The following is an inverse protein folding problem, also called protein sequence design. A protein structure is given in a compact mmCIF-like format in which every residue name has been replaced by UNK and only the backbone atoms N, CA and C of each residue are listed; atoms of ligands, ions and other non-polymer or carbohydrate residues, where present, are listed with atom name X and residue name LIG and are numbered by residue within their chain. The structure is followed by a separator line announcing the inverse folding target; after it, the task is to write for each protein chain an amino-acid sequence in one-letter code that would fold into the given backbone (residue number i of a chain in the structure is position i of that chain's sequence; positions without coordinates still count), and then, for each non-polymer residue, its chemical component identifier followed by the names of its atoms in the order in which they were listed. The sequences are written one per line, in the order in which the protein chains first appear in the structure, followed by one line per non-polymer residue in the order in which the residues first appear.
data_IF_976892324903
#
_entry.id   IF_976892324903
#
_cell.length_a   1.000
_cell.length_b   1.000
_cell.length_c   1.000
_cell.angle_alpha   90.00
_cell.angle_beta   90.00
_cell.angle_gamma   90.00
#
_symmetry.space_group_name_H-M   'P 1'
#
loop_
_entity.id
_entity.type
_entity.pdbx_description
1 polymer ?
#
# COMPACT_ATOMS: atom_id res chain seq x y z
N UNK A 1 1.90 51.71 55.64
CA UNK A 1 3.45 52.31 55.37
C UNK A 1 3.42 51.84 54.03
N UNK A 2 3.68 52.26 52.24
CA UNK A 2 4.10 52.49 51.28
C UNK A 2 4.80 50.86 51.40
N UNK A 3 5.06 50.33 50.41
CA UNK A 3 6.04 49.38 49.50
C UNK A 3 5.77 49.00 48.38
N UNK A 4 5.82 49.60 47.12
CA UNK A 4 6.12 49.17 45.45
C UNK A 4 6.39 47.95 45.86
N UNK A 5 5.76 47.03 44.66
CA UNK A 5 6.42 46.18 44.24
C UNK A 5 6.53 46.39 42.84
N UNK A 6 7.22 45.74 41.75
CA UNK A 6 7.67 46.36 40.61
C UNK A 6 7.09 44.93 39.80
N UNK A 7 6.70 45.82 38.65
CA UNK A 7 6.58 44.58 37.37
C UNK A 7 7.59 43.60 37.60
N UNK A 8 7.62 41.97 37.37
CA UNK A 8 8.61 41.75 36.70
C UNK A 8 7.80 40.78 35.83
N UNK A 9 8.57 41.46 34.37
CA UNK A 9 8.74 40.65 33.11
C UNK A 9 8.77 39.41 33.02
N UNK A 10 8.10 38.29 33.16
CA UNK A 10 9.27 36.68 32.94
C UNK A 10 7.55 36.17 31.97
N UNK A 11 7.79 36.98 30.71
CA UNK A 11 7.25 36.35 29.47
C UNK A 11 7.72 35.26 29.55
N UNK A 12 7.12 33.66 29.57
CA UNK A 12 7.35 32.47 29.61
C UNK A 12 7.91 32.03 27.98
N UNK A 13 8.79 32.01 27.57
CA UNK A 13 9.22 31.62 26.40
C UNK A 13 8.63 30.27 25.81
N UNK A 14 7.52 30.42 25.07
CA UNK A 14 6.70 29.22 24.95
C UNK A 14 7.60 28.72 23.59
N UNK A 15 7.56 27.28 23.88
CA UNK A 15 8.50 26.78 23.09
C UNK A 15 8.02 26.40 21.95
N UNK A 16 7.76 26.84 20.71
CA UNK A 16 7.12 26.49 19.36
C UNK A 16 8.76 25.81 18.96
N UNK A 17 8.60 24.72 19.61
CA UNK A 17 8.95 23.69 18.23
C UNK A 17 8.19 23.75 17.54
N UNK A 18 8.06 23.94 16.08
CA UNK A 18 7.60 23.54 14.70
C UNK A 18 7.54 21.54 15.05
N UNK A 19 6.89 21.28 15.03
CA UNK A 19 6.58 19.72 14.45
C UNK A 19 6.50 19.86 12.99
N UNK A 20 7.59 19.59 12.83
CA UNK A 20 7.84 19.41 11.38
C UNK A 20 7.28 18.30 10.85
N UNK A 21 5.61 18.38 10.62
CA UNK A 21 5.74 16.92 10.50
C UNK A 21 6.15 16.87 8.92
N UNK A 22 7.54 15.85 9.00
CA UNK A 22 7.87 15.41 7.64
C UNK A 22 6.91 14.36 7.41
N UNK A 23 5.69 14.58 6.54
CA UNK A 23 4.77 14.02 5.64
C UNK A 23 6.32 12.55 5.16
N UNK A 24 5.50 11.94 5.49
CA UNK A 24 5.81 10.32 4.55
C UNK A 24 5.76 10.89 2.80
N UNK A 25 5.98 11.77 2.45
CA UNK A 25 6.10 11.74 1.37
C UNK A 25 6.11 9.93 0.46
N UNK A 26 4.93 9.65 0.84
CA UNK A 26 4.86 8.75 -0.42
C UNK A 26 4.82 8.74 -1.69
N UNK A 27 6.04 8.55 -2.07
CA UNK A 27 6.18 8.27 -3.49
C UNK A 27 6.18 7.15 -3.89
N UNK A 28 5.09 6.93 -4.39
CA UNK A 28 4.54 5.88 -4.86
C UNK A 28 4.28 6.31 -6.22
N UNK A 29 6.12 6.37 -6.64
CA UNK A 29 6.27 6.20 -7.86
C UNK A 29 5.46 4.52 -8.33
N UNK A 30 4.87 5.16 -9.61
CA UNK A 30 4.04 3.65 -10.00
C UNK A 30 5.57 2.73 -10.17
N UNK A 31 5.47 1.45 -9.64
CA UNK A 31 6.74 0.48 -10.25
C UNK A 31 5.90 -0.45 -11.51
N UNK A 32 6.36 -0.23 -12.39
CA UNK A 32 6.16 -0.70 -14.02
C UNK A 32 6.58 -1.70 -13.56
N UNK A 33 5.93 -3.19 -13.16
CA UNK A 33 5.43 -4.65 -13.75
C UNK A 33 5.75 -4.78 -15.16
N UNK A 34 6.87 -4.88 -15.75
CA UNK A 34 7.40 -5.14 -17.18
C UNK A 34 7.22 -6.83 -16.70
N UNK A 35 6.23 -7.26 -16.54
CA UNK A 35 6.04 -8.79 -17.19
C UNK A 35 5.39 -8.96 -18.24
N UNK A 36 5.98 -8.69 -19.30
CA UNK A 36 5.87 -8.79 -20.68
C UNK A 36 6.25 -10.00 -21.28
N UNK A 37 5.13 -11.18 -20.72
CA UNK A 37 5.17 -12.87 -21.49
C UNK A 37 3.87 -13.40 -21.06
N UNK A 38 3.45 -13.62 -22.44
CA UNK A 38 1.79 -14.26 -22.12
C UNK A 38 2.27 -16.03 -20.99
N UNK A 39 2.83 -15.89 -20.06
CA UNK A 39 2.97 -16.58 -19.43
C UNK A 39 1.30 -17.27 -18.56
N UNK A 40 1.73 -18.53 -18.22
CA UNK A 40 0.59 -18.90 -17.99
C UNK A 40 -0.34 -18.42 -16.84
N UNK A 41 -1.55 -18.20 -16.94
CA UNK A 41 -2.43 -17.71 -15.46
C UNK A 41 -2.06 -17.79 -14.17
N UNK A 42 -1.29 -17.01 -13.32
CA UNK A 42 -1.13 -17.17 -12.00
C UNK A 42 -1.89 -17.96 -11.30
N UNK A 43 -2.11 -19.12 -10.51
CA UNK A 43 -3.06 -19.64 -9.83
C UNK A 43 -2.79 -18.74 -8.36
N UNK A 44 -3.49 -18.46 -7.29
CA UNK A 44 -3.67 -17.89 -6.24
C UNK A 44 -4.59 -18.39 -5.55
N UNK A 45 -4.08 -18.69 -4.34
CA UNK A 45 -5.19 -19.37 -3.05
C UNK A 45 -4.78 -18.21 -1.82
N UNK A 46 -6.07 -17.54 -1.36
CA UNK A 46 -6.03 -16.41 -0.26
C UNK A 46 -6.07 -17.08 0.75
N UNK A 47 -4.97 -16.26 1.86
CA UNK A 47 -5.14 -17.00 3.06
C UNK A 47 -5.75 -16.31 4.38
N UNK A 48 -6.49 -16.47 5.57
CA UNK A 48 -7.05 -15.83 6.42
C UNK A 48 -5.51 -15.02 7.14
N UNK A 49 -4.45 -16.09 7.56
CA UNK A 49 -3.69 -15.66 8.16
C UNK A 49 -2.22 -15.66 7.31
N UNK A 50 -1.82 -13.81 7.68
CA UNK A 50 -0.22 -14.09 7.53
C UNK A 50 0.79 -15.28 7.50
N UNK A 51 1.10 -16.00 8.71
CA UNK A 51 1.52 -17.63 8.61
C UNK A 51 1.44 -18.36 7.93
N UNK A 52 0.20 -18.40 7.43
CA UNK A 52 0.06 -20.02 5.84
C UNK A 52 0.42 -19.24 4.59
N UNK A 53 0.77 -17.71 4.57
CA UNK A 53 0.92 -17.11 3.30
C UNK A 53 2.53 -17.05 3.15
N UNK A 54 2.31 -17.22 1.84
CA UNK A 54 4.44 -17.62 1.44
C UNK A 54 4.18 -15.78 0.92
N UNK A 55 3.27 -15.09 0.50
CA UNK A 55 3.58 -13.63 0.01
C UNK A 55 2.20 -12.70 1.05
N UNK A 56 2.81 -11.18 1.23
CA UNK A 56 1.96 -10.74 1.84
C UNK A 56 1.56 -9.53 0.57
N UNK A 57 0.57 -9.07 0.04
CA UNK A 57 -0.34 -8.26 -1.18
C UNK A 57 -0.98 -7.04 -0.25
N UNK A 58 -0.40 -5.67 -0.89
CA UNK A 58 -1.26 -4.79 -0.47
C UNK A 58 -1.90 -4.68 -2.12
N UNK A 59 -3.20 -4.11 -1.85
CA UNK A 59 -3.75 -3.86 -2.37
C UNK A 59 -4.37 -2.06 -2.89
N UNK A 60 -3.63 -1.15 -3.69
CA UNK A 60 -3.66 -0.06 -3.24
C UNK A 60 -5.13 0.47 -4.07
N UNK A 61 -5.89 -0.19 -4.86
CA UNK A 61 -7.22 0.49 -5.61
C UNK A 61 -6.91 0.10 -7.07
N UNK A 62 -7.52 0.84 -7.76
CA UNK A 62 -7.94 0.98 -9.45
C UNK A 62 -6.73 1.24 -10.37
N UNK A 63 -6.75 0.09 -11.18
CA UNK A 63 -5.88 -0.44 -12.36
C UNK A 63 -5.35 0.65 -13.20
N UNK A 64 -6.26 2.26 -13.33
CA UNK A 64 -6.41 2.54 -14.41
C UNK A 64 -4.94 3.35 -14.82
N UNK A 65 -3.79 3.35 -14.40
CA UNK A 65 -2.65 3.48 -15.14
C UNK A 65 -2.23 2.33 -15.67
N UNK A 66 -2.43 0.74 -15.13
CA UNK A 66 -1.79 0.02 -15.79
C UNK A 66 -1.84 -0.50 -17.39
N UNK A 67 -0.56 -0.63 -17.94
CA UNK A 67 -0.38 -0.83 -19.29
C UNK A 67 -0.41 -2.27 -19.54
N UNK A 68 -0.03 -3.27 -18.52
CA UNK A 68 0.25 -4.78 -19.11
C UNK A 68 -0.31 -5.66 -17.49
N UNK A 69 -1.91 -5.57 -17.98
CA UNK A 69 -1.88 -6.34 -16.48
C UNK A 69 -1.51 -8.15 -16.46
N UNK A 70 -0.99 -8.16 -15.18
CA UNK A 70 -0.60 -10.14 -15.21
C UNK A 70 -2.22 -10.56 -14.59
N UNK A 71 -2.54 -11.46 -15.98
CA UNK A 71 -4.29 -12.55 -15.23
C UNK A 71 -3.04 -13.48 -13.76
N UNK A 72 -4.19 -13.37 -12.76
CA UNK A 72 -4.48 -14.06 -11.59
C UNK A 72 -5.51 -14.84 -11.66
N UNK A 73 -5.42 -15.81 -11.19
CA UNK A 73 -7.05 -16.90 -11.19
C UNK A 73 -6.82 -17.61 -10.07
N UNK A 74 -7.81 -16.80 -9.02
CA UNK A 74 -8.08 -17.32 -8.50
C UNK A 74 -8.68 -18.56 -8.15
N UNK A 75 -7.80 -19.72 -6.93
CA UNK A 75 -8.74 -21.04 -6.54
C UNK A 75 -8.17 -21.34 -5.14
N UNK A 76 -9.22 -22.13 -4.92
CA UNK A 76 -10.27 -22.53 -3.30
C UNK A 76 -9.12 -23.38 -2.64
N UNK A 77 -8.81 -24.18 -3.61
CA UNK A 77 -7.46 -25.03 -3.07
C UNK A 77 -6.41 -24.76 -3.49
N UNK A 78 -4.81 -24.45 -1.72
CA UNK A 78 -3.96 -23.61 -2.08
C UNK A 78 -2.97 -25.17 -2.78
N UNK A 79 -3.70 -26.31 -2.35
CA UNK A 79 -2.53 -27.45 -2.99
C UNK A 79 -2.45 -27.39 -4.38
N UNK A 80 -3.43 -26.36 -5.06
CA UNK A 80 -3.90 -25.78 -6.32
C UNK A 80 -3.35 -24.94 -6.88
N UNK A 81 -2.77 -23.59 -6.05
CA UNK A 81 -2.14 -22.75 -6.40
C UNK A 81 -0.96 -22.94 -6.19
N UNK A 82 -0.19 -22.00 -7.41
CA UNK A 82 1.47 -21.73 -8.08
C UNK A 82 2.00 -20.93 -6.64
N UNK A 83 1.06 -20.07 -5.62
CA UNK A 83 1.79 -19.07 -4.72
C UNK A 83 0.18 -18.66 -4.00
N UNK A 84 0.57 -18.77 -2.83
CA UNK A 84 -0.35 -18.45 -1.65
C UNK A 84 0.07 -17.13 -0.87
N UNK A 85 -1.08 -16.74 -1.03
CA UNK A 85 -0.72 -14.84 -0.47
C UNK A 85 -1.98 -14.81 0.92
N UNK A 86 -1.33 -13.79 1.45
CA UNK A 86 -2.07 -13.22 2.50
C UNK A 86 -2.42 -11.34 2.11
N UNK A 87 -3.27 -10.98 2.07
CA UNK A 87 -4.29 -9.87 1.38
C UNK A 87 -4.10 -8.85 2.72
N UNK A 88 -3.47 -7.25 3.03
CA UNK A 88 -3.02 -6.72 3.96
C UNK A 88 -3.29 -5.17 3.61
N UNK A 89 -3.90 -4.26 4.65
CA UNK A 89 -4.61 -2.96 4.45
C UNK A 89 -3.24 -1.98 4.45
N UNK A 90 -1.94 -2.68 5.22
CA UNK A 90 -0.76 -2.12 5.57
C UNK A 90 -0.11 -2.42 4.29
N UNK A 91 0.24 -0.97 3.13
CA UNK A 91 1.61 -1.46 1.93
C UNK A 91 2.96 -1.08 2.80
N UNK A 92 3.47 -0.20 4.11
CA UNK A 92 4.65 -1.09 4.36
C UNK A 92 5.01 -2.18 4.48
N UNK A 93 3.95 -3.01 4.98
CA UNK A 93 4.27 -4.57 4.96
C UNK A 93 3.94 -5.43 4.34
N UNK A 94 3.72 -4.88 3.14
CA UNK A 94 3.48 -5.96 1.69
C UNK A 94 4.90 -6.07 0.95
N UNK A 95 5.02 -7.33 0.62
CA UNK A 95 5.81 -7.95 -0.11
C UNK A 95 5.79 -7.34 -1.62
N UNK A 96 4.37 -6.64 -2.01
CA UNK A 96 4.00 -6.33 -3.52
C UNK A 96 2.90 -5.10 -3.12
N UNK A 97 2.64 -4.28 -3.92
CA UNK A 97 1.65 -3.61 -4.03
C UNK A 97 0.75 -3.57 -5.55
N UNK A 98 -0.38 -4.49 -5.51
CA UNK A 98 -1.10 -4.52 -6.62
C UNK A 98 -2.28 -3.50 -7.00
N UNK A 99 -3.00 -3.61 -7.94
CA UNK A 99 -4.63 -3.26 -8.24
C UNK A 99 -5.32 -4.93 -8.82
N UNK A 100 -6.51 -4.53 -8.35
CA UNK A 100 -7.11 -5.53 -8.97
C UNK A 100 -8.03 -4.42 -9.71
N UNK A 101 -8.25 -5.36 -11.01
CA UNK A 101 -9.53 -4.93 -11.69
C UNK A 101 -10.66 -6.42 -12.29
N UNK A 102 -11.80 -6.30 -12.54
CA UNK A 102 -12.52 -7.33 -13.50
C UNK A 102 -11.99 -7.35 -14.32
N UNK A 103 -11.62 -8.28 -15.07
CA UNK A 103 -11.73 -8.85 -16.30
C UNK A 103 -12.63 -8.07 -17.36
N UNK A 104 -13.52 -8.28 -16.96
CA UNK A 104 -15.20 -8.16 -17.44
C UNK A 104 -15.03 -6.18 -18.03
N UNK A 105 -14.40 -5.70 -17.05
CA UNK A 105 -14.09 -4.55 -17.00
C UNK A 105 -12.51 -3.62 -17.31
N UNK A 106 -11.48 -4.46 -17.69
CA UNK A 106 -11.10 -4.48 -18.73
C UNK A 106 -11.34 -3.47 -20.07
N UNK A 107 -10.99 -2.19 -20.52
CA UNK A 107 -11.28 -2.35 -21.81
C UNK A 107 -10.58 -3.34 -22.75
N UNK A 108 -11.09 -3.94 -23.11
CA UNK A 108 -11.09 -5.29 -24.30
C UNK A 108 -9.71 -4.88 -24.98
N UNK A 109 -8.92 -4.89 -25.15
CA UNK A 109 -7.58 -4.59 -25.71
C UNK A 109 -8.18 -5.01 -27.61
N UNK A 110 -7.57 -3.55 -27.64
CA UNK A 110 -8.23 -3.33 -29.61
C UNK A 110 -7.16 -4.70 -29.88
N UNK A 111 -7.56 -5.05 -30.51
CA UNK A 111 -6.82 -6.78 -31.59
C UNK A 111 -6.18 -5.91 -32.75
#
# INVERSE_FOLDING_TARGET
MRRRFRLGLLWALLSLLPAGQAGAEILAAPVTVTSSSLGPPLAVSIRPFRAEAQEIWHVAGACSAAEDPARVRLVAFAALADLTIYLTDAPEKAHRTICLTNPDAWPQARE
#
